data_IF_214494630004
#
_entry.id   IF_214494630004
#
_cell.length_a   1.000
_cell.length_b   1.000
_cell.length_c   1.000
_cell.angle_alpha   90.00
_cell.angle_beta   90.00
_cell.angle_gamma   90.00
#
_symmetry.space_group_name_H-M   'P 1'
#
loop_
_entity.id
_entity.type
_entity.pdbx_description
1 polymer ?
#
# COMPACT_ATOMS: atom_id res chain seq x y z
N UNK A 1 -7.10 -9.83 9.89
CA UNK A 1 -7.61 -9.86 8.69
C UNK A 1 -6.44 -9.45 7.73
N UNK A 2 -5.75 -9.80 6.77
CA UNK A 2 -5.21 -9.13 6.28
C UNK A 2 -5.29 -9.03 4.44
N UNK A 3 -4.18 -7.86 4.06
CA UNK A 3 -4.88 -8.10 2.16
C UNK A 3 -3.39 -7.30 1.44
N UNK A 4 -2.96 -8.08 0.89
CA UNK A 4 -1.90 -7.99 0.22
C UNK A 4 -1.52 -7.84 -1.44
N UNK A 5 -0.99 -7.61 -1.64
CA UNK A 5 -0.90 -7.57 -3.27
C UNK A 5 -0.11 -9.03 -3.88
N UNK A 6 0.36 -10.07 -3.05
CA UNK A 6 0.70 -11.41 -3.41
C UNK A 6 -0.63 -12.21 -3.68
N UNK A 7 -2.24 -12.10 -3.27
CA UNK A 7 -3.32 -12.29 -3.17
C UNK A 7 -3.77 -12.19 -4.68
N UNK A 8 -3.23 -11.28 -5.58
CA UNK A 8 -3.65 -10.84 -6.58
C UNK A 8 -2.07 -11.31 -7.56
N UNK A 9 -1.11 -12.36 -7.29
CA UNK A 9 -0.45 -12.62 -7.83
C UNK A 9 -0.48 -14.45 -8.61
N UNK A 10 -1.80 -14.55 -8.56
CA UNK A 10 -1.31 -15.84 -8.97
C UNK A 10 -1.73 -17.27 -8.00
N UNK A 11 -1.42 -18.26 -8.75
CA UNK A 11 -1.91 -19.58 -8.15
C UNK A 11 -0.38 -19.76 -6.76
N UNK A 12 -0.45 -19.09 -6.00
CA UNK A 12 1.13 -19.44 -4.91
C UNK A 12 1.41 -18.44 -3.93
N UNK A 13 0.71 -17.22 -4.35
CA UNK A 13 0.99 -15.74 -3.49
C UNK A 13 1.88 -15.79 -2.45
N UNK A 14 2.89 -15.51 -1.60
CA UNK A 14 3.35 -16.14 -1.17
C UNK A 14 3.05 -17.07 0.47
N UNK A 15 2.74 -18.80 0.19
CA UNK A 15 2.37 -19.00 1.37
C UNK A 15 3.29 -19.03 2.51
N UNK A 16 2.73 -18.32 3.39
CA UNK A 16 2.87 -18.20 4.64
C UNK A 16 2.27 -18.75 5.56
N UNK A 17 2.90 -19.30 6.93
CA UNK A 17 1.86 -20.29 7.88
C UNK A 17 0.45 -19.67 8.45
N UNK A 18 0.57 -18.22 7.99
CA UNK A 18 -0.58 -17.55 8.05
C UNK A 18 -1.63 -17.60 7.56
N UNK A 19 -3.02 -17.05 8.41
CA UNK A 19 -4.17 -16.82 7.58
C UNK A 19 -4.48 -16.03 6.07
N UNK A 20 -5.41 -17.17 5.43
CA UNK A 20 -4.89 -16.66 4.06
C UNK A 20 -5.36 -15.08 3.54
N UNK A 21 -4.38 -14.13 2.60
CA UNK A 21 -4.77 -12.65 3.00
C UNK A 21 -5.70 -12.57 1.72
N UNK A 22 -6.54 -11.16 1.37
CA UNK A 22 -7.26 -11.30 0.70
C UNK A 22 -6.68 -9.79 -0.48
N UNK A 23 -7.15 -10.20 -1.94
CA UNK A 23 -7.01 -9.26 -2.82
C UNK A 23 -7.22 -7.47 -2.41
N UNK A 24 -5.57 -7.06 -2.29
CA UNK A 24 -5.66 -5.80 -2.74
C UNK A 24 -6.23 -4.66 -4.17
N UNK A 25 -5.98 -5.46 -5.27
CA UNK A 25 -6.94 -5.47 -6.27
C UNK A 25 -8.65 -5.00 -6.12
N UNK A 26 -9.11 -6.30 -5.52
CA UNK A 26 -10.85 -6.08 -5.36
C UNK A 26 -11.53 -6.01 -4.61
N UNK A 27 -10.62 -5.51 -3.52
CA UNK A 27 -11.55 -4.84 -2.20
C UNK A 27 -11.42 -3.31 -2.27
N UNK A 28 -12.19 -2.76 -2.08
CA UNK A 28 -12.77 -1.37 -2.34
C UNK A 28 -12.63 -0.53 -0.69
N UNK A 29 -11.99 0.35 -0.59
CA UNK A 29 -11.44 1.12 0.65
C UNK A 29 -12.35 0.73 1.78
N UNK A 30 -13.88 1.50 1.17
CA UNK A 30 -15.58 1.48 2.24
C UNK A 30 -15.71 -0.05 2.90
N UNK A 31 -15.19 -1.17 1.95
CA UNK A 31 -15.05 -2.18 2.45
C UNK A 31 -14.81 -2.48 4.01
N UNK A 32 -13.19 -1.81 3.80
CA UNK A 32 -12.19 -2.30 5.28
C UNK A 32 -12.46 -0.94 6.04
N UNK A 33 -12.21 0.25 5.63
CA UNK A 33 -12.85 1.48 6.91
C UNK A 33 -14.33 1.58 6.98
N UNK A 34 -15.11 1.17 7.76
CA UNK A 34 -16.31 1.24 7.70
C UNK A 34 -17.06 1.64 9.26
N UNK A 35 -15.93 2.49 9.87
CA UNK A 35 -16.20 3.38 10.72
C UNK A 35 -15.47 4.26 11.05
N UNK A 36 -15.68 5.43 11.28
CA UNK A 36 -14.44 6.49 11.75
C UNK A 36 -13.99 6.17 12.89
N UNK A 37 -12.52 6.25 12.77
CA UNK A 37 -11.44 5.46 14.33
C UNK A 37 -10.92 3.99 13.67
N UNK A 38 -11.22 3.34 12.77
CA UNK A 38 -10.69 2.76 12.35
C UNK A 38 -9.28 2.99 11.53
N UNK A 39 -8.68 1.80 12.35
CA UNK A 39 -7.08 1.85 12.21
C UNK A 39 -6.56 0.77 11.14
N UNK A 40 -5.71 0.86 10.39
CA UNK A 40 -5.10 -0.24 9.79
C UNK A 40 -3.66 0.02 9.27
N UNK A 41 -2.69 -1.23 9.65
CA UNK A 41 -1.45 -0.64 9.44
C UNK A 41 -1.16 -0.94 7.37
N UNK A 42 -0.71 -0.32 7.30
CA UNK A 42 -0.06 -0.22 5.68
C UNK A 42 1.31 -0.14 6.09
N UNK A 43 1.83 -1.67 5.32
CA UNK A 43 3.30 -1.78 5.37
C UNK A 43 3.48 -1.62 3.69
N UNK A 44 4.46 -0.69 3.60
CA UNK A 44 5.18 -0.43 2.16
C UNK A 44 6.46 -0.72 2.64
N UNK A 45 7.06 -1.29 1.08
CA UNK A 45 8.68 -1.62 1.41
C UNK A 45 9.25 -2.61 2.35
N UNK A 46 8.95 -3.96 1.56
CA UNK A 46 8.81 -5.36 2.37
C UNK A 46 10.81 -5.16 2.21
N UNK A 47 11.81 -4.74 1.92
CA UNK A 47 12.98 -4.67 2.58
C UNK A 47 13.40 -3.47 4.00
N UNK A 48 12.69 -2.58 3.45
CA UNK A 48 12.92 -1.13 4.82
C UNK A 48 11.41 -1.53 5.83
N UNK A 49 10.87 -2.30 5.69
CA UNK A 49 10.01 -2.35 6.78
C UNK A 49 9.01 -1.10 7.33
N UNK A 50 8.85 -0.67 5.98
CA UNK A 50 7.85 1.01 6.40
C UNK A 50 6.56 0.72 6.65
N UNK A 51 6.22 0.93 8.29
CA UNK A 51 4.89 0.89 8.60
C UNK A 51 3.99 1.91 8.74
N UNK A 52 2.78 2.21 8.34
CA UNK A 52 2.39 2.82 8.47
C UNK A 52 0.66 2.89 8.96
N UNK A 53 0.18 3.15 10.24
CA UNK A 53 -0.89 3.74 10.28
C UNK A 53 -1.93 4.82 9.56
N UNK A 54 -2.87 4.15 9.06
CA UNK A 54 -3.74 4.83 8.44
C UNK A 54 -4.97 4.59 9.17
N UNK A 55 -5.48 5.89 9.24
CA UNK A 55 -7.00 6.20 10.03
C UNK A 55 -7.56 6.76 9.22
N UNK A 56 -9.26 6.45 9.39
CA UNK A 56 -10.57 7.11 8.23
C UNK A 56 -10.50 8.31 9.72
N UNK A 57 -10.34 9.07 9.58
CA UNK A 57 -11.35 10.31 10.29
C UNK A 57 -12.52 10.87 10.54
N UNK A 58 -13.48 10.03 9.23
CA UNK A 58 -14.82 10.58 8.75
C UNK A 58 -15.16 9.95 7.47
N UNK A 59 -16.07 10.12 7.49
CA UNK A 59 -17.25 10.04 5.41
C UNK A 59 -17.70 11.59 5.55
N UNK A 60 -17.77 11.28 4.23
CA UNK A 60 -18.18 12.63 3.58
C UNK A 60 -19.04 12.44 2.42
N UNK A 61 -19.87 13.45 1.43
CA UNK A 61 -20.26 13.50 -0.07
C UNK A 61 -19.51 13.95 -0.75
N UNK A 62 -19.48 13.43 -1.89
CA UNK A 62 -18.54 13.53 -3.31
C UNK A 62 -18.88 15.40 -2.98
N UNK A 63 -17.39 16.00 -3.47
CA UNK A 63 -18.07 17.22 -3.77
C UNK A 63 -18.24 17.86 -5.16
N UNK A 64 -19.45 18.16 -6.04
CA UNK A 64 -20.20 18.09 -7.26
C UNK A 64 -18.36 19.46 -7.97
N UNK A 65 -17.82 18.51 -8.81
CA UNK A 65 -16.89 19.21 -9.67
C UNK A 65 -15.54 18.72 -8.81
N UNK A 66 -15.35 18.70 -7.79
CA UNK A 66 -14.15 18.11 -7.17
C UNK A 66 -13.07 17.44 -7.65
N UNK A 67 -11.89 17.70 -7.51
CA UNK A 67 -11.08 16.56 -7.92
C UNK A 67 -10.51 16.00 -6.63
N UNK A 68 -10.25 14.44 -6.50
CA UNK A 68 -10.00 13.39 -5.64
C UNK A 68 -8.42 12.84 -6.28
N UNK A 69 -7.88 12.14 -5.16
CA UNK A 69 -7.41 12.52 -4.24
C UNK A 69 -6.68 13.90 -3.83
N UNK A 70 -6.96 14.41 -2.36
CA UNK A 70 -6.98 15.39 -2.13
C UNK A 70 -5.61 15.62 -0.98
N UNK A 71 -5.03 16.16 -0.75
CA UNK A 71 -3.78 16.27 0.85
C UNK A 71 -4.19 17.79 1.18
N UNK A 72 -4.95 17.66 2.44
CA UNK A 72 -5.14 18.68 3.19
C UNK A 72 -4.57 19.55 4.25
N UNK A 73 -3.40 17.94 4.65
CA UNK A 73 -2.50 18.80 5.62
C UNK A 73 -1.21 17.52 5.36
N UNK A 74 -0.07 18.08 5.60
CA UNK A 74 1.14 17.62 5.91
C UNK A 74 1.80 17.80 6.93
N UNK A 75 2.68 17.10 7.08
CA UNK A 75 3.86 17.28 8.47
C UNK A 75 5.19 16.46 8.38
N UNK A 76 5.97 16.94 8.54
CA UNK A 76 7.63 16.70 8.09
C UNK A 76 7.50 16.31 6.94
N UNK A 77 9.08 15.25 6.86
CA UNK A 77 9.28 15.37 5.06
C UNK A 77 9.56 14.03 4.94
N UNK A 78 8.69 13.74 4.20
CA UNK A 78 8.84 12.16 3.83
C UNK A 78 10.72 11.54 4.05
N UNK A 79 10.65 10.50 4.37
CA UNK A 79 12.00 9.88 3.77
C UNK A 79 12.36 9.84 2.09
N UNK A 80 13.47 10.41 1.93
CA UNK A 80 13.76 10.27 0.68
C UNK A 80 13.95 8.14 -0.17
N UNK A 81 12.99 8.44 -1.10
CA UNK A 81 13.12 6.79 -2.22
C UNK A 81 14.34 6.87 -2.55
N UNK A 82 14.14 5.63 -2.80
CA UNK A 82 16.62 4.91 -3.71
C UNK A 82 16.93 5.74 -4.23
N UNK A 83 18.16 5.74 -4.08
CA UNK A 83 18.91 6.53 -5.10
C UNK A 83 18.11 5.99 -6.91
N UNK A 84 18.43 6.70 -7.52
CA UNK A 84 17.87 6.57 -9.08
C UNK A 84 19.29 5.12 -9.31
N UNK A 85 18.35 4.04 -9.97
CA UNK A 85 19.13 2.95 -10.26
C UNK A 85 20.72 3.61 -11.20
N UNK A 86 21.49 3.35 -10.54
CA UNK A 86 22.79 3.83 -11.70
C UNK A 86 22.90 2.70 -12.94
N UNK A 87 22.37 2.99 -14.33
CA UNK A 87 22.47 2.05 -15.46
C UNK A 87 24.10 1.24 -15.49
N UNK A 88 24.66 0.68 -14.88
CA UNK A 88 26.39 0.62 -14.92
C UNK A 88 25.76 -0.71 -15.50
N UNK A 89 25.69 -1.20 -16.95
CA UNK A 89 25.36 -2.50 -17.43
C UNK A 89 26.00 -3.61 -16.85
N UNK A 90 24.74 -4.31 -17.08
CA UNK A 90 24.73 -5.53 -16.42
C UNK A 90 25.90 -6.78 -17.91
N UNK A 91 26.82 -6.20 -17.81
CA UNK A 91 27.55 -7.47 -18.92
C UNK A 91 27.29 -9.22 -18.50
N UNK A 92 26.47 -9.75 -20.01
CA UNK A 92 26.10 -10.81 -19.71
C UNK A 92 26.97 -11.75 -19.44
N UNK A 93 27.37 -12.41 -18.21
CA UNK A 93 28.60 -13.29 -18.49
C UNK A 93 27.88 -14.60 -18.91
N UNK A 94 27.61 -15.13 -20.02
CA UNK A 94 27.89 -16.04 -20.59
C UNK A 94 28.80 -17.31 -20.19
N UNK A 95 28.47 -18.26 -19.54
CA UNK A 95 29.22 -19.27 -19.39
C UNK A 95 29.08 -20.66 -19.52
#
# INVERSE_FOLDING_TARGET
MRYELFADMGDGGFMDDGPPAKSVKRTKVGQVFTAPGNKWQFLFDYGDDHRFIVEVLGFGEVEAGGKYPRVTARKGKAPPQYPPEDDEDYEDEEG
#
